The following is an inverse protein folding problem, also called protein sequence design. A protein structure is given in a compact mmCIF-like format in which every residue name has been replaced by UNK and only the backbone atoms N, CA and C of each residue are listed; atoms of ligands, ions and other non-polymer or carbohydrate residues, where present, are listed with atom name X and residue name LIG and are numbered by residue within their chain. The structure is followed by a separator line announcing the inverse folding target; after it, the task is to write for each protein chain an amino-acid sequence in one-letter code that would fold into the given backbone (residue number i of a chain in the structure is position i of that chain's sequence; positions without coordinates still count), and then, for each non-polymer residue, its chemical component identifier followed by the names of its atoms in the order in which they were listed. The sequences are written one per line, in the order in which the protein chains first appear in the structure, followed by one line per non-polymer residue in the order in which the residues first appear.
data_IF_378037916297
#
_entry.id   IF_378037916297
#
_cell.length_a   1.000
_cell.length_b   1.000
_cell.length_c   1.000
_cell.angle_alpha   90.00
_cell.angle_beta   90.00
_cell.angle_gamma   90.00
#
_symmetry.space_group_name_H-M   'P 1'
#
loop_
_entity.id
_entity.type
_entity.pdbx_description
1 polymer ?
#
# COMPACT_ATOMS: atom_id res chain seq x y z
N UNK A 1 -41.14 -43.01 -23.47
CA UNK A 1 -41.54 -42.26 -22.28
C UNK A 1 -40.82 -43.63 -21.22
N UNK A 2 -40.04 -42.61 -20.30
CA UNK A 2 -40.31 -40.89 -19.64
C UNK A 2 -38.70 -40.55 -19.50
N UNK A 3 -38.42 -39.60 -19.62
CA UNK A 3 -37.76 -38.55 -19.10
C UNK A 3 -37.87 -38.45 -17.22
N UNK A 4 -36.89 -38.03 -16.46
CA UNK A 4 -36.35 -36.88 -16.34
C UNK A 4 -35.36 -36.52 -15.30
N UNK A 5 -34.88 -35.05 -15.51
CA UNK A 5 -34.38 -34.18 -14.73
C UNK A 5 -33.01 -33.91 -14.74
N UNK A 6 -32.50 -32.72 -14.82
CA UNK A 6 -30.98 -32.07 -15.17
C UNK A 6 -30.87 -31.91 -13.29
N UNK A 7 -29.65 -32.00 -13.30
CA UNK A 7 -29.12 -30.47 -12.09
C UNK A 7 -27.63 -30.70 -12.94
N UNK A 8 -27.08 -29.90 -13.79
CA UNK A 8 -26.03 -29.03 -14.31
C UNK A 8 -25.52 -28.27 -13.22
N UNK A 9 -24.71 -28.37 -11.64
CA UNK A 9 -24.18 -27.91 -10.64
C UNK A 9 -23.08 -27.81 -11.60
N UNK A 10 -23.56 -26.49 -12.39
CA UNK A 10 -21.88 -25.38 -13.09
C UNK A 10 -21.55 -25.20 -11.39
N UNK A 11 -20.48 -25.51 -11.02
CA UNK A 11 -19.54 -25.04 -9.71
C UNK A 11 -19.17 -23.79 -10.68
N UNK A 12 -19.96 -22.68 -10.43
CA UNK A 12 -19.07 -21.36 -10.17
C UNK A 12 -17.78 -21.56 -9.36
N UNK A 13 -17.10 -21.69 -9.40
CA UNK A 13 -16.25 -21.46 -8.93
C UNK A 13 -15.53 -19.93 -8.54
N UNK A 14 -16.12 -19.27 -7.60
CA UNK A 14 -16.03 -18.08 -7.15
C UNK A 14 -14.84 -18.33 -6.99
N UNK A 15 -13.39 -17.41 -8.13
CA UNK A 15 -12.38 -17.28 -8.00
C UNK A 15 -12.55 -16.04 -6.98
N UNK A 16 -12.36 -15.70 -5.81
CA UNK A 16 -12.21 -15.08 -5.14
C UNK A 16 -11.18 -14.04 -6.08
N UNK A 17 -11.46 -13.09 -6.37
CA UNK A 17 -10.22 -12.06 -7.67
C UNK A 17 -9.23 -12.00 -6.40
N UNK A 18 -8.27 -12.38 -6.32
CA UNK A 18 -7.32 -12.16 -5.25
C UNK A 18 -6.44 -10.43 -5.42
N UNK A 19 -7.37 -9.86 -6.50
CA UNK A 19 -6.75 -8.98 -7.82
C UNK A 19 -6.60 -7.66 -6.52
N UNK A 20 -6.86 -7.80 -5.24
CA UNK A 20 -7.05 -6.45 -4.77
C UNK A 20 -7.00 -6.46 -3.25
N UNK A 21 -5.75 -7.37 -2.78
CA UNK A 21 -5.16 -7.12 -0.98
C UNK A 21 -3.90 -6.35 -1.14
N UNK A 22 -3.62 -5.43 -1.88
CA UNK A 22 -2.87 -4.52 -2.39
C UNK A 22 -2.48 -4.31 -3.41
N UNK A 23 -2.05 -2.56 -3.60
CA UNK A 23 -1.95 -2.12 -5.34
C UNK A 23 -0.69 -2.77 -6.01
N UNK A 24 -1.23 -2.90 -7.67
CA UNK A 24 -0.46 -3.71 -8.28
C UNK A 24 0.71 -2.70 -9.13
N UNK A 25 2.01 -3.07 -9.57
CA UNK A 25 2.72 -2.42 -10.08
C UNK A 25 2.69 -1.59 -11.15
N UNK A 26 1.60 -1.47 -11.80
CA UNK A 26 0.91 -0.73 -13.05
C UNK A 26 0.59 0.56 -12.42
N UNK A 27 -0.60 0.07 -11.47
CA UNK A 27 -1.60 1.12 -10.84
C UNK A 27 -0.70 2.05 -10.00
N UNK A 28 0.43 1.33 -9.36
CA UNK A 28 1.16 2.66 -8.44
C UNK A 28 1.90 3.31 -9.37
N UNK A 29 2.57 3.03 -10.82
CA UNK A 29 3.16 3.46 -11.85
C UNK A 29 2.58 4.44 -12.52
N UNK A 30 1.39 4.10 -12.78
CA UNK A 30 0.23 4.63 -13.21
C UNK A 30 -0.35 6.23 -12.56
N UNK A 31 -0.24 5.95 -11.68
CA UNK A 31 -0.58 7.62 -10.69
C UNK A 31 0.32 8.10 -10.15
N UNK A 32 1.36 7.83 -10.73
CA UNK A 32 3.05 8.12 -10.17
C UNK A 32 3.28 9.28 -10.77
N UNK A 33 3.56 10.80 -10.33
CA UNK A 33 3.74 12.30 -10.70
C UNK A 33 5.14 12.11 -11.15
N UNK A 34 5.29 12.31 -12.58
CA UNK A 34 6.96 12.70 -13.19
C UNK A 34 8.00 13.50 -12.27
N UNK A 35 8.99 12.67 -12.95
CA UNK A 35 10.11 13.67 -12.18
C UNK A 35 10.49 15.49 -12.41
N UNK A 36 9.82 15.71 -13.51
CA UNK A 36 9.54 17.47 -13.98
C UNK A 36 8.58 17.54 -12.94
N UNK A 37 7.51 17.03 -12.86
CA UNK A 37 6.12 17.68 -11.77
C UNK A 37 7.05 17.54 -11.17
N UNK A 38 7.32 16.84 -10.08
CA UNK A 38 7.73 16.63 -9.02
C UNK A 38 9.11 18.02 -8.51
N UNK A 39 9.85 18.12 -9.10
CA UNK A 39 10.79 19.08 -9.11
C UNK A 39 9.88 20.95 -8.92
N UNK A 40 8.69 20.92 -9.64
CA UNK A 40 8.06 22.43 -9.70
C UNK A 40 6.94 22.76 -8.76
N UNK A 41 6.35 21.03 -8.29
CA UNK A 41 5.42 21.37 -7.67
C UNK A 41 5.95 21.68 -6.27
N UNK A 42 5.18 22.80 -5.28
CA UNK A 42 5.68 23.58 -4.17
C UNK A 42 5.53 22.47 -2.74
N UNK A 43 5.22 21.52 -2.69
CA UNK A 43 5.07 20.53 -1.63
C UNK A 43 6.67 19.47 -1.75
N UNK A 44 7.07 19.66 -2.58
CA UNK A 44 8.72 19.26 -2.82
C UNK A 44 9.76 20.27 -2.71
N UNK A 45 9.35 21.11 -2.50
CA UNK A 45 10.81 22.16 -2.78
C UNK A 45 11.97 21.90 -1.72
N UNK A 46 11.30 21.67 -0.46
CA UNK A 46 12.26 21.44 0.92
C UNK A 46 12.23 20.07 1.27
N UNK A 47 12.24 19.03 -0.11
CA UNK A 47 12.05 17.47 0.09
C UNK A 47 13.19 17.41 0.17
N UNK A 48 13.66 16.12 1.06
CA UNK A 48 15.12 15.75 0.74
C UNK A 48 15.02 14.01 1.58
N UNK A 49 15.56 13.12 1.32
CA UNK A 49 15.52 11.66 1.61
C UNK A 49 16.33 11.51 2.67
N UNK A 50 15.89 11.40 4.08
CA UNK A 50 16.60 11.45 5.50
C UNK A 50 17.98 10.26 5.04
N UNK A 51 18.29 9.76 6.15
CA UNK A 51 18.90 8.29 6.18
C UNK A 51 18.21 7.42 6.37
N UNK A 52 18.68 6.37 5.77
CA UNK A 52 17.80 4.94 5.62
C UNK A 52 17.11 4.41 6.62
N UNK A 53 16.05 4.40 6.96
CA UNK A 53 15.40 3.49 8.04
C UNK A 53 13.75 2.92 7.72
N UNK A 54 13.67 1.60 8.04
CA UNK A 54 12.71 0.71 8.29
C UNK A 54 11.51 1.54 8.44
N UNK A 55 11.62 2.65 8.90
CA UNK A 55 10.05 3.60 9.44
C UNK A 55 10.18 4.76 8.25
N UNK A 56 8.83 4.93 7.37
CA UNK A 56 9.05 5.93 6.33
C UNK A 56 7.79 7.23 7.16
N UNK A 57 8.19 8.15 6.69
CA UNK A 57 7.35 9.19 7.05
C UNK A 57 6.97 9.94 5.88
N UNK A 58 5.50 10.01 5.68
CA UNK A 58 5.07 10.25 4.41
C UNK A 58 3.79 11.49 4.83
N UNK A 59 3.78 12.63 4.05
CA UNK A 59 3.36 13.89 4.03
C UNK A 59 2.76 14.32 3.19
N UNK A 60 1.07 14.99 3.20
CA UNK A 60 0.45 15.58 2.08
C UNK A 60 -0.90 14.37 1.46
N UNK A 61 -1.15 14.05 2.74
CA UNK A 61 -1.99 13.09 2.37
C UNK A 61 -3.39 13.76 2.15
N UNK A 62 -4.43 13.06 1.58
CA UNK A 62 -5.92 14.31 1.51
C UNK A 62 -6.16 13.36 3.15
N UNK A 63 -7.42 14.62 3.26
CA UNK A 63 -7.70 14.52 4.56
C UNK A 63 -8.75 13.45 4.65
N UNK A 64 -9.36 12.66 3.60
CA UNK A 64 -10.27 11.29 3.51
C UNK A 64 -9.56 9.97 3.75
N UNK A 65 -7.99 10.29 3.78
CA UNK A 65 -7.33 9.31 3.72
C UNK A 65 -7.64 8.29 5.12
N UNK A 66 -7.93 6.68 5.02
CA UNK A 66 -8.22 5.98 6.15
C UNK A 66 -6.92 4.70 6.41
N UNK A 67 -6.50 4.58 7.39
CA UNK A 67 -5.46 3.47 7.12
C UNK A 67 -5.61 2.28 6.68
N UNK A 68 -6.47 2.00 6.11
CA UNK A 68 -7.06 0.95 5.34
C UNK A 68 -6.17 1.45 3.80
N UNK A 69 -6.06 2.61 2.89
CA UNK A 69 -6.03 3.18 2.02
C UNK A 69 -4.03 2.78 2.34
N UNK A 70 -3.67 3.31 3.02
CA UNK A 70 -1.95 3.18 3.32
C UNK A 70 -1.45 2.00 3.52
N UNK A 71 -2.78 0.67 3.98
CA UNK A 71 -2.41 -0.32 3.96
C UNK A 71 -2.50 -1.09 2.57
N UNK A 72 -3.18 -0.51 1.98
CA UNK A 72 -3.34 -1.51 0.26
C UNK A 72 -2.15 -0.93 -0.43
N UNK A 73 -1.78 0.24 -0.41
CA UNK A 73 -0.34 1.04 -0.76
C UNK A 73 0.85 0.11 -0.05
N UNK A 74 0.88 0.01 0.82
CA UNK A 74 2.37 -0.42 1.15
C UNK A 74 2.54 -2.02 1.81
N UNK A 75 0.95 -2.21 1.93
CA UNK A 75 1.27 -4.06 2.30
C UNK A 75 2.00 -5.06 1.30
N UNK A 76 2.00 -4.11 -0.32
CA UNK A 76 2.90 -4.44 -1.06
C UNK A 76 4.43 -4.77 -0.69
N UNK A 77 4.48 -4.11 0.15
CA UNK A 77 6.09 -3.98 0.33
C UNK A 77 6.56 -4.93 1.54
N UNK A 78 5.52 -5.69 2.65
CA UNK A 78 5.57 -6.70 3.58
C UNK A 78 5.60 -7.88 2.97
N UNK A 79 6.70 -8.73 3.16
CA UNK A 79 6.74 -10.55 3.31
C UNK A 79 6.59 -10.64 4.49
N UNK A 80 5.41 -11.52 3.87
CA UNK A 80 5.04 -12.59 5.24
C UNK A 80 6.10 -13.53 5.79
N UNK A 81 7.28 -14.20 4.48
CA UNK A 81 7.91 -14.72 5.33
C UNK A 81 9.22 -14.56 6.12
N UNK A 82 9.38 -13.15 6.44
CA UNK A 82 9.98 -12.16 7.45
C UNK A 82 9.32 -12.03 8.98
N UNK A 83 8.19 -12.62 8.77
CA UNK A 83 7.64 -12.31 10.57
C UNK A 83 8.05 -13.57 11.14
N UNK A 84 8.48 -14.76 10.83
CA UNK A 84 9.14 -16.01 11.66
C UNK A 84 10.48 -15.49 11.98
N UNK A 85 11.19 -14.93 11.68
CA UNK A 85 12.63 -14.16 11.60
C UNK A 85 12.17 -12.89 12.43
N UNK A 86 11.76 -11.77 12.09
CA UNK A 86 11.83 -10.78 12.88
C UNK A 86 10.27 -10.11 13.79
N UNK A 87 9.39 -10.80 13.33
CA UNK A 87 8.13 -10.59 13.72
C UNK A 87 7.50 -9.68 13.60
N UNK A 88 5.98 -9.51 13.33
CA UNK A 88 5.28 -8.69 12.60
C UNK A 88 6.00 -6.89 12.90
N UNK A 89 6.84 -6.55 12.22
CA UNK A 89 7.22 -5.52 12.14
C UNK A 89 6.48 -4.54 11.34
N UNK A 90 5.13 -4.45 10.65
CA UNK A 90 4.16 -3.82 9.96
C UNK A 90 3.44 -2.71 10.64
N UNK A 91 3.54 -1.69 10.80
CA UNK A 91 2.69 -0.71 11.32
C UNK A 91 2.29 0.28 10.56
N UNK A 92 1.05 1.32 10.57
CA UNK A 92 0.78 2.29 10.06
C UNK A 92 0.27 3.22 11.08
N UNK A 93 0.83 4.02 11.43
CA UNK A 93 0.07 5.10 12.00
C UNK A 93 -0.25 6.43 11.19
N UNK A 94 -1.34 6.62 11.15
CA UNK A 94 -1.67 7.55 10.39
C UNK A 94 -2.67 8.84 11.23
N UNK A 95 -2.22 10.33 11.21
CA UNK A 95 -2.58 11.28 12.21
C UNK A 95 -3.57 12.01 11.23
N UNK A 96 -4.86 11.79 12.31
CA UNK A 96 -6.19 12.23 11.89
C UNK A 96 -6.60 13.38 12.22
N UNK A 97 -6.35 13.96 13.58
CA UNK A 97 -5.83 15.43 14.13
C UNK A 97 -5.16 16.28 14.18
N UNK A 98 -5.58 17.20 14.83
CA UNK A 98 -4.91 18.63 14.46
C UNK A 98 -4.26 18.82 13.75
N UNK A 99 -3.37 19.68 13.85
CA UNK A 99 -1.96 20.22 12.49
C UNK A 99 -1.21 19.30 12.09
N UNK A 100 -1.16 18.23 12.84
CA UNK A 100 -0.74 16.95 12.21
C UNK A 100 -1.47 15.96 11.07
N UNK A 101 -3.16 16.50 10.85
CA UNK A 101 -3.69 15.63 10.00
C UNK A 101 -3.28 15.69 8.28
N UNK A 102 -3.30 14.66 7.64
CA UNK A 102 -2.78 14.54 6.51
C UNK A 102 -1.42 13.90 6.58
N UNK A 103 -0.59 13.32 7.79
CA UNK A 103 0.24 13.05 7.60
C UNK A 103 0.55 11.20 8.56
N UNK A 104 1.54 10.74 7.91
CA UNK A 104 1.23 8.82 8.04
C UNK A 104 3.06 8.75 8.72
N UNK A 105 3.27 7.36 9.65
CA UNK A 105 4.42 7.03 9.87
C UNK A 105 4.24 5.62 9.48
N UNK A 106 5.21 4.85 8.54
CA UNK A 106 4.56 3.34 7.94
C UNK A 106 6.07 2.92 8.28
N UNK A 107 5.72 1.72 9.01
CA UNK A 107 7.35 1.01 9.77
C UNK A 107 6.88 -0.67 8.87
N UNK A 108 8.04 -0.74 8.30
CA UNK A 108 8.47 -1.94 7.37
C UNK A 108 9.25 -2.81 8.03
N UNK A 109 9.85 -3.99 7.38
CA UNK A 109 10.08 -4.94 8.41
C UNK A 109 11.43 -4.50 8.22
N UNK A 110 12.02 -4.18 6.97
CA UNK A 110 13.53 -3.88 6.58
C UNK A 110 13.63 -2.26 6.34
N UNK A 111 14.62 -1.92 6.08
CA UNK A 111 15.22 -0.86 5.59
C UNK A 111 15.41 -0.81 3.82
N UNK A 112 16.01 -1.54 3.65
CA UNK A 112 15.60 -2.28 1.76
C UNK A 112 14.01 -2.50 1.13
N UNK A 113 12.56 -2.75 2.37
CA UNK A 113 11.76 -2.48 1.90
C UNK A 113 11.30 -0.87 1.94
N UNK A 114 11.49 -0.72 2.75
CA UNK A 114 11.15 1.09 2.85
C UNK A 114 11.75 1.94 1.93
N UNK A 115 13.37 1.47 1.88
CA UNK A 115 13.90 2.14 0.25
C UNK A 115 13.56 1.80 -0.81
N UNK A 116 12.73 0.51 -1.15
CA UNK A 116 12.13 0.09 -2.25
C UNK A 116 10.67 0.93 -2.17
N UNK A 117 9.98 1.30 -0.99
CA UNK A 117 8.66 1.50 -0.78
C UNK A 117 8.67 3.16 -1.29
N UNK A 118 10.08 3.82 -1.13
CA UNK A 118 10.59 5.37 -0.99
C UNK A 118 10.61 5.87 -2.43
N UNK A 119 11.01 4.74 -3.41
CA UNK A 119 11.25 4.89 -5.22
C UNK A 119 10.16 4.66 -5.62
#
# INVERSE_FOLDING_TARGET
QEKPVEADTKEESNIEDTSSIFISAEQLAANRISLRDQRVLPVFKNYQPGAPSCRLYVKNLAKQVLTRDLHFIYRRYYRPELDQVQGSMFDIRLMQEGRMKGQAFITLQSVEQAQAALK
#
